data_IF_079800483624
#
_entry.id   IF_079800483624
#
_cell.length_a   1.000
_cell.length_b   1.000
_cell.length_c   1.000
_cell.angle_alpha   90.00
_cell.angle_beta   90.00
_cell.angle_gamma   90.00
#
_symmetry.space_group_name_H-M   'P 1'
#
loop_
_entity.id
_entity.type
_entity.pdbx_description
1 polymer ?
#
# COMPACT_ATOMS: atom_id res chain seq x y z
N UNK A 1 49.92 80.79 -84.35
CA UNK A 1 50.21 80.25 -82.80
C UNK A 1 51.86 79.85 -83.43
N UNK A 2 52.95 79.87 -82.21
CA UNK A 2 54.31 79.90 -82.52
C UNK A 2 54.71 78.73 -81.81
N UNK A 3 55.70 77.59 -82.25
CA UNK A 3 56.08 76.61 -81.70
C UNK A 3 57.10 77.11 -80.29
N UNK A 4 56.37 76.20 -79.17
CA UNK A 4 58.08 76.58 -77.95
C UNK A 4 59.49 75.96 -78.82
N UNK A 5 60.10 77.15 -78.47
CA UNK A 5 61.62 76.51 -78.37
C UNK A 5 61.66 75.16 -78.23
N UNK A 6 62.42 74.23 -77.90
CA UNK A 6 63.12 72.98 -77.54
C UNK A 6 64.49 73.31 -76.84
N UNK A 7 64.47 73.87 -75.62
CA UNK A 7 65.43 73.83 -75.03
C UNK A 7 66.15 72.55 -74.73
N UNK A 8 67.31 72.40 -75.15
CA UNK A 8 68.54 70.73 -75.24
C UNK A 8 69.12 70.95 -73.83
N UNK A 9 69.56 69.80 -73.31
CA UNK A 9 70.08 69.34 -72.22
C UNK A 9 71.14 70.15 -72.15
N UNK A 10 72.40 70.10 -73.20
CA UNK A 10 73.73 70.92 -73.19
C UNK A 10 73.63 72.29 -72.80
N UNK A 11 72.44 72.51 -73.41
CA UNK A 11 72.14 74.28 -72.95
C UNK A 11 71.41 74.23 -71.46
N UNK A 12 71.13 73.51 -70.36
CA UNK A 12 70.22 73.33 -69.58
C UNK A 12 71.67 73.25 -68.72
N UNK A 13 72.50 72.36 -68.93
CA UNK A 13 74.28 72.38 -68.55
C UNK A 13 74.84 73.30 -68.06
N UNK A 14 74.77 73.89 -69.26
CA UNK A 14 75.83 74.91 -69.43
C UNK A 14 75.03 76.35 -68.85
N UNK A 15 74.12 76.35 -68.86
CA UNK A 15 73.19 77.53 -67.83
C UNK A 15 73.14 77.16 -66.61
N UNK A 16 73.21 76.15 -66.27
CA UNK A 16 73.38 76.22 -64.67
C UNK A 16 74.89 76.17 -64.12
N UNK A 17 75.90 75.49 -64.89
CA UNK A 17 77.70 75.44 -64.58
C UNK A 17 77.52 77.22 -64.65
N UNK A 18 76.75 77.92 -65.45
CA UNK A 18 77.32 79.14 -65.68
C UNK A 18 77.12 80.06 -64.27
N UNK A 19 74.94 79.93 -63.77
CA UNK A 19 74.44 80.17 -62.77
C UNK A 19 75.64 79.72 -61.46
N UNK A 20 76.40 78.99 -61.11
CA UNK A 20 77.18 78.19 -60.06
C UNK A 20 78.41 79.18 -60.50
N UNK A 21 79.24 79.24 -61.31
CA UNK A 21 80.13 80.04 -61.37
C UNK A 21 79.68 81.91 -61.49
N UNK A 22 79.15 82.31 -61.51
CA UNK A 22 78.71 83.45 -61.52
C UNK A 22 78.00 83.58 -60.23
N UNK A 23 77.57 82.82 -59.19
CA UNK A 23 77.78 82.98 -57.53
C UNK A 23 78.78 82.69 -57.50
N UNK A 24 80.10 82.78 -57.50
CA UNK A 24 81.32 83.42 -57.41
C UNK A 24 81.80 82.29 -55.91
N UNK A 25 81.94 81.40 -55.39
CA UNK A 25 82.86 81.03 -54.67
C UNK A 25 83.42 79.96 -54.57
N UNK A 26 85.26 79.47 -54.08
CA UNK A 26 85.76 78.09 -54.40
C UNK A 26 85.53 77.54 -53.41
N UNK A 27 84.05 77.08 -53.19
CA UNK A 27 83.82 75.87 -51.82
C UNK A 27 83.04 74.74 -52.45
N UNK A 28 83.32 73.73 -52.13
CA UNK A 28 82.38 72.46 -52.57
C UNK A 28 80.97 72.38 -52.60
N UNK A 29 80.08 71.75 -53.34
CA UNK A 29 78.89 72.31 -53.52
C UNK A 29 77.93 71.20 -52.97
N UNK A 30 77.72 71.68 -51.50
CA UNK A 30 76.61 70.73 -51.04
C UNK A 30 75.34 70.69 -51.40
N UNK A 31 74.56 69.80 -51.66
CA UNK A 31 73.23 69.81 -52.47
C UNK A 31 71.83 70.44 -51.66
N UNK A 32 72.52 71.15 -50.73
CA UNK A 32 71.65 72.36 -49.66
C UNK A 32 72.06 73.40 -50.28
N UNK A 33 73.17 73.42 -50.98
CA UNK A 33 73.65 75.02 -51.32
C UNK A 33 73.09 75.10 -53.42
N UNK A 34 73.16 73.93 -53.61
CA UNK A 34 72.71 73.98 -55.07
C UNK A 34 71.74 74.14 -55.35
N UNK A 35 70.26 73.26 -54.23
CA UNK A 35 69.57 73.81 -54.44
C UNK A 35 68.53 75.90 -54.21
N UNK A 36 69.52 76.07 -53.29
CA UNK A 36 69.87 77.16 -52.82
C UNK A 36 69.97 78.73 -54.42
N UNK A 37 70.73 77.86 -54.63
CA UNK A 37 71.46 78.94 -56.13
C UNK A 37 70.67 78.78 -57.79
N UNK A 38 70.64 77.15 -57.42
CA UNK A 38 69.70 77.19 -59.03
C UNK A 38 68.59 76.45 -58.42
N UNK A 39 67.24 76.76 -59.02
CA UNK A 39 65.97 76.05 -59.20
C UNK A 39 65.59 76.27 -60.22
N UNK A 40 64.42 75.45 -60.47
CA UNK A 40 63.57 75.27 -61.71
C UNK A 40 63.23 76.71 -62.47
N UNK A 41 62.53 77.54 -60.89
CA UNK A 41 62.54 78.43 -61.64
C UNK A 41 63.47 79.94 -62.04
N UNK A 42 64.50 79.80 -61.56
CA UNK A 42 65.70 80.74 -61.85
C UNK A 42 65.91 79.89 -63.13
N UNK A 43 66.40 79.06 -63.52
CA UNK A 43 66.97 77.93 -64.40
C UNK A 43 65.83 78.36 -65.79
N UNK A 44 64.70 78.15 -65.22
CA UNK A 44 63.52 78.48 -66.43
C UNK A 44 63.63 80.19 -66.65
N UNK A 45 63.99 81.50 -65.90
CA UNK A 45 63.70 82.49 -66.24
C UNK A 45 65.03 82.82 -67.06
N UNK A 46 66.30 82.02 -66.70
CA UNK A 46 67.43 82.07 -67.99
C UNK A 46 67.04 81.77 -69.28
N UNK A 47 66.17 80.45 -69.15
CA UNK A 47 66.63 79.94 -70.65
C UNK A 47 65.18 80.37 -71.71
N UNK A 48 64.09 81.43 -70.60
CA UNK A 48 63.27 81.61 -71.74
C UNK A 48 61.73 80.78 -71.63
N UNK A 49 62.27 79.30 -71.98
CA UNK A 49 61.21 78.25 -72.12
C UNK A 49 62.07 76.74 -71.59
N UNK A 50 60.90 75.69 -71.16
CA UNK A 50 61.08 74.92 -70.80
C UNK A 50 60.06 74.05 -69.72
N UNK A 51 59.77 72.85 -69.65
CA UNK A 51 58.91 71.88 -69.31
C UNK A 51 59.59 72.23 -67.53
N UNK A 52 58.64 72.29 -66.94
CA UNK A 52 59.19 71.92 -65.54
C UNK A 52 60.27 70.71 -65.12
N UNK A 53 59.33 69.51 -65.30
CA UNK A 53 59.47 68.43 -65.31
C UNK A 53 60.90 68.12 -65.62
N UNK A 54 60.86 68.30 -67.26
CA UNK A 54 62.36 68.47 -67.46
C UNK A 54 63.35 69.01 -66.91
N UNK A 55 63.16 69.89 -66.86
CA UNK A 55 64.16 70.78 -65.92
C UNK A 55 64.54 70.27 -65.02
N UNK A 56 63.85 69.80 -63.87
CA UNK A 56 63.63 69.41 -62.58
C UNK A 56 64.97 68.31 -62.90
N UNK A 57 64.32 66.99 -63.30
CA UNK A 57 65.38 65.64 -63.77
C UNK A 57 66.19 65.84 -64.38
N UNK A 58 67.05 67.17 -64.96
CA UNK A 58 67.95 67.77 -65.58
C UNK A 58 68.94 68.14 -64.39
N UNK A 59 68.12 68.88 -63.33
CA UNK A 59 68.70 70.01 -62.13
C UNK A 59 69.09 68.66 -61.46
N UNK A 60 68.31 67.74 -60.82
CA UNK A 60 68.71 66.80 -59.95
C UNK A 60 69.69 65.68 -60.58
N UNK A 61 70.13 65.18 -61.96
CA UNK A 61 71.13 64.87 -62.07
C UNK A 61 72.69 65.50 -62.12
N UNK A 62 72.39 66.74 -62.22
CA UNK A 62 73.59 67.77 -62.12
C UNK A 62 73.90 68.03 -60.32
N UNK A 63 72.89 67.76 -59.82
CA UNK A 63 73.35 68.05 -58.23
C UNK A 63 73.81 66.85 -58.03
N UNK A 64 73.40 65.85 -58.19
CA UNK A 64 73.81 64.59 -57.93
C UNK A 64 75.81 64.42 -58.18
N UNK A 65 75.79 64.94 -59.45
CA UNK A 65 76.86 64.85 -60.13
C UNK A 65 78.07 65.62 -59.16
N UNK A 66 77.70 67.22 -59.07
CA UNK A 66 78.32 68.83 -58.64
C UNK A 66 78.70 68.29 -57.51
N UNK A 67 77.68 67.87 -56.95
CA UNK A 67 77.91 67.17 -54.87
C UNK A 67 79.13 65.99 -54.98
N UNK A 68 78.69 64.62 -55.90
CA UNK A 68 79.79 63.78 -55.66
C UNK A 68 81.18 64.29 -55.96
N UNK A 69 81.82 64.95 -56.86
CA UNK A 69 82.59 65.78 -57.43
C UNK A 69 83.03 66.97 -56.18
N UNK A 70 82.32 67.42 -55.46
CA UNK A 70 82.53 68.06 -54.19
C UNK A 70 83.09 67.86 -53.23
N UNK A 71 82.81 66.29 -53.38
CA UNK A 71 82.61 65.28 -51.92
C UNK A 71 84.56 64.96 -51.99
N UNK A 72 85.14 64.25 -53.47
CA UNK A 72 86.09 64.25 -53.83
C UNK A 72 87.48 65.30 -54.13
N UNK A 73 86.99 65.92 -53.80
CA UNK A 73 87.66 67.15 -53.03
C UNK A 73 88.10 67.59 -51.47
N UNK A 74 87.81 66.98 -50.72
CA UNK A 74 87.78 67.46 -49.70
C UNK A 74 89.34 66.38 -49.04
N UNK A 75 90.05 67.16 -49.54
CA UNK A 75 91.40 66.87 -49.02
C UNK A 75 91.72 67.68 -47.70
N UNK A 76 92.19 66.75 -46.74
CA UNK A 76 92.79 67.53 -45.32
C UNK A 76 93.89 68.45 -45.39
N UNK A 77 94.24 69.54 -45.25
CA UNK A 77 95.29 70.02 -45.89
C UNK A 77 96.66 69.70 -44.58
N UNK A 78 97.69 68.74 -45.27
CA UNK A 78 98.90 68.64 -44.49
C UNK A 78 98.93 67.03 -44.83
N UNK A 79 97.81 66.06 -44.31
CA UNK A 79 98.11 64.48 -44.64
C UNK A 79 98.94 64.05 -45.69
N UNK A 80 100.29 63.63 -45.64
CA UNK A 80 100.35 62.88 -46.93
C UNK A 80 99.25 61.63 -47.64
N UNK A 81 98.81 61.88 -49.02
CA UNK A 81 98.59 61.23 -49.67
C UNK A 81 98.61 59.45 -49.24
N UNK A 82 99.37 59.14 -48.86
CA UNK A 82 99.42 57.54 -48.60
C UNK A 82 98.68 56.99 -47.32
N UNK A 83 98.91 58.09 -46.19
CA UNK A 83 98.85 58.24 -45.32
C UNK A 83 96.65 58.62 -45.46
N UNK A 84 96.19 59.27 -45.71
CA UNK A 84 94.83 59.64 -45.96
C UNK A 84 94.28 58.35 -46.50
N UNK A 85 94.67 57.80 -47.39
CA UNK A 85 94.22 56.57 -47.98
C UNK A 85 93.86 55.42 -46.99
N UNK A 86 95.35 55.68 -45.93
CA UNK A 86 95.02 54.40 -45.33
C UNK A 86 93.84 54.37 -43.84
N UNK A 87 93.82 56.15 -43.94
CA UNK A 87 92.85 55.93 -42.91
C UNK A 87 91.49 56.28 -43.49
N UNK A 88 91.21 56.57 -44.45
CA UNK A 88 90.09 55.97 -45.30
C UNK A 88 89.75 54.48 -45.11
N UNK A 89 90.47 53.84 -45.49
CA UNK A 89 90.85 52.27 -45.55
C UNK A 89 89.98 51.71 -44.28
N UNK A 90 91.02 52.52 -43.56
CA UNK A 90 90.42 52.07 -41.92
C UNK A 90 89.59 52.35 -41.50
N UNK A 91 89.16 53.69 -41.51
CA UNK A 91 87.69 53.72 -41.74
C UNK A 91 86.38 52.69 -42.24
N UNK A 92 86.84 52.95 -43.44
CA UNK A 92 85.63 51.91 -44.35
C UNK A 92 85.47 50.61 -43.53
N UNK A 93 87.17 49.66 -43.16
CA UNK A 93 86.97 48.69 -42.32
C UNK A 93 86.37 48.51 -40.94
N UNK A 94 86.52 49.24 -40.04
CA UNK A 94 85.54 50.38 -39.38
C UNK A 94 84.18 50.30 -39.18
N UNK A 95 83.93 50.63 -40.01
CA UNK A 95 82.43 51.36 -40.56
C UNK A 95 81.79 49.82 -40.82
N UNK A 96 82.65 48.98 -41.76
CA UNK A 96 82.17 47.96 -42.01
C UNK A 96 81.97 46.81 -40.72
N UNK A 97 82.98 46.43 -40.01
CA UNK A 97 82.91 45.90 -39.10
C UNK A 97 81.31 46.34 -38.27
N UNK A 98 81.08 47.79 -37.94
CA UNK A 98 80.40 48.18 -37.18
C UNK A 98 78.97 47.62 -38.17
N UNK A 99 78.99 47.99 -39.41
CA UNK A 99 77.59 47.56 -40.20
C UNK A 99 77.31 45.82 -39.95
N UNK A 100 78.10 45.21 -39.84
CA UNK A 100 78.31 43.48 -39.78
C UNK A 100 77.41 43.58 -38.40
N UNK A 101 77.79 44.11 -37.16
CA UNK A 101 77.40 43.90 -35.71
C UNK A 101 75.87 44.38 -36.12
N UNK A 102 75.77 45.25 -36.92
CA UNK A 102 74.12 45.88 -36.62
C UNK A 102 73.86 44.73 -37.12
N UNK A 103 73.96 44.54 -38.14
CA UNK A 103 73.04 43.19 -39.07
C UNK A 103 73.11 41.58 -38.62
N UNK A 104 74.10 41.27 -37.74
CA UNK A 104 74.07 40.74 -36.78
C UNK A 104 73.25 40.86 -35.38
N UNK A 105 73.38 42.14 -34.67
CA UNK A 105 72.00 41.87 -33.88
C UNK A 105 71.10 42.57 -34.31
N UNK A 106 70.73 42.74 -35.42
CA UNK A 106 69.08 42.54 -36.20
C UNK A 106 68.80 41.19 -36.30
N UNK A 107 69.96 40.45 -37.02
CA UNK A 107 69.11 38.55 -36.90
C UNK A 107 69.15 38.61 -36.05
N UNK A 108 69.72 38.81 -34.77
CA UNK A 108 69.44 38.05 -33.44
C UNK A 108 68.09 38.49 -32.22
N UNK A 109 68.11 40.02 -32.98
CA UNK A 109 66.66 40.48 -32.19
C UNK A 109 65.29 39.58 -32.74
N UNK A 110 65.41 39.47 -34.41
CA UNK A 110 64.45 39.29 -35.10
C UNK A 110 64.43 37.51 -34.94
N UNK A 111 65.43 36.70 -34.76
CA UNK A 111 65.23 35.40 -33.96
C UNK A 111 64.93 35.24 -33.06
N UNK A 112 65.28 35.94 -31.57
CA UNK A 112 64.38 36.54 -30.23
C UNK A 112 63.34 36.64 -30.15
N UNK A 113 62.59 37.93 -31.13
CA UNK A 113 61.14 38.37 -31.42
C UNK A 113 60.38 36.75 -31.92
N UNK A 114 60.82 36.42 -33.21
CA UNK A 114 59.92 34.83 -33.54
C UNK A 114 59.98 33.77 -32.15
N UNK A 115 61.10 33.38 -31.93
CA UNK A 115 61.47 32.15 -30.62
C UNK A 115 59.73 33.05 -29.60
N UNK A 116 59.89 34.47 -28.97
CA UNK A 116 58.71 34.85 -28.38
C UNK A 116 57.69 34.90 -28.82
N UNK A 117 57.46 34.84 -30.29
CA UNK A 117 56.10 35.28 -31.06
C UNK A 117 55.87 33.62 -30.61
N UNK A 118 56.33 32.52 -30.96
CA UNK A 118 56.38 31.15 -30.75
C UNK A 118 56.26 30.63 -29.54
N UNK A 119 56.74 31.06 -28.31
CA UNK A 119 56.40 30.24 -26.95
C UNK A 119 55.28 31.22 -26.59
N UNK A 120 54.61 32.43 -26.89
CA UNK A 120 53.51 32.63 -26.77
C UNK A 120 52.86 31.95 -27.28
N UNK A 121 52.48 32.11 -28.86
CA UNK A 121 51.25 30.98 -29.23
C UNK A 121 51.11 30.02 -28.82
N UNK A 122 52.29 29.26 -28.45
CA UNK A 122 51.97 27.44 -27.31
C UNK A 122 51.59 27.53 -25.98
N UNK A 123 52.27 28.34 -25.39
CA UNK A 123 50.89 29.13 -24.10
C UNK A 123 49.80 29.78 -23.96
N UNK A 124 49.28 30.37 -25.48
CA UNK A 124 48.14 30.58 -25.62
C UNK A 124 47.32 29.40 -25.79
N UNK A 125 47.97 28.46 -27.16
CA UNK A 125 46.74 27.03 -27.17
C UNK A 125 46.91 25.99 -26.20
N UNK A 126 47.95 25.99 -24.91
CA UNK A 126 47.81 25.21 -24.11
C UNK A 126 47.20 25.72 -22.58
N UNK A 127 46.61 27.53 -22.63
CA UNK A 127 45.68 28.06 -21.98
C UNK A 127 44.21 27.81 -22.44
N UNK A 128 43.95 27.41 -24.01
CA UNK A 128 42.74 26.87 -24.35
C UNK A 128 42.44 25.94 -24.49
N UNK A 129 43.51 24.99 -24.59
CA UNK A 129 43.27 23.56 -23.90
C UNK A 129 42.87 23.41 -22.39
N UNK A 130 43.27 23.61 -21.26
CA UNK A 130 42.82 24.01 -20.00
C UNK A 130 41.94 24.55 -19.59
N UNK A 131 41.52 25.35 -20.42
CA UNK A 131 40.27 26.33 -20.46
C UNK A 131 38.72 25.06 -21.04
N UNK A 132 39.13 24.48 -22.00
CA UNK A 132 38.54 23.44 -22.24
C UNK A 132 38.26 22.21 -21.27
N UNK A 133 38.97 21.98 -21.10
CA UNK A 133 39.39 20.57 -19.72
C UNK A 133 38.62 21.17 -18.54
N UNK A 134 39.15 22.31 -18.13
CA UNK A 134 38.48 23.05 -17.21
C UNK A 134 36.45 22.61 -17.42
N UNK A 135 36.27 23.57 -18.25
CA UNK A 135 34.38 23.10 -18.64
C UNK A 135 34.06 21.54 -18.80
N UNK A 136 35.10 20.99 -19.48
CA UNK A 136 34.59 19.54 -19.53
C UNK A 136 34.43 18.92 -17.97
N UNK A 137 35.58 19.02 -17.45
CA UNK A 137 35.38 18.73 -16.26
C UNK A 137 34.49 19.52 -15.16
N UNK A 138 34.19 20.65 -15.44
CA UNK A 138 32.82 21.24 -14.53
C UNK A 138 31.66 20.65 -15.14
N UNK A 139 31.07 20.10 -16.42
CA UNK A 139 29.83 19.52 -17.31
C UNK A 139 29.66 17.90 -16.58
N UNK A 140 31.01 17.10 -16.33
CA UNK A 140 31.08 16.02 -16.10
C UNK A 140 30.64 15.72 -14.67
N UNK A 141 31.13 16.65 -13.80
CA UNK A 141 31.44 17.35 -12.04
C UNK A 141 29.40 17.48 -11.99
N UNK A 142 28.62 18.59 -12.82
CA UNK A 142 27.33 18.80 -12.39
C UNK A 142 26.39 17.55 -13.50
N UNK A 143 26.63 16.57 -13.97
CA UNK A 143 26.09 15.11 -14.35
C UNK A 143 26.45 14.35 -13.43
N UNK A 144 27.01 14.22 -12.69
CA UNK A 144 27.56 13.52 -11.29
C UNK A 144 26.32 13.73 -10.62
N UNK A 145 26.69 14.73 -10.34
CA UNK A 145 25.76 15.73 -8.99
C UNK A 145 23.98 15.15 -9.51
N UNK A 146 23.96 15.63 -10.32
CA UNK A 146 22.69 15.09 -11.28
C UNK A 146 22.37 14.08 -10.88
N UNK A 147 23.15 12.83 -11.20
CA UNK A 147 22.77 11.51 -10.91
C UNK A 147 22.87 10.90 -9.68
N UNK A 148 23.88 11.65 -8.92
CA UNK A 148 23.47 11.44 -7.51
C UNK A 148 22.59 12.28 -6.73
N UNK A 149 22.15 13.44 -6.94
CA UNK A 149 20.56 13.27 -6.18
C UNK A 149 19.45 12.33 -6.78
N UNK A 150 19.27 12.17 -8.11
CA UNK A 150 18.58 11.07 -8.48
C UNK A 150 18.51 10.11 -7.67
N UNK A 151 19.75 9.89 -6.95
CA UNK A 151 19.61 8.22 -6.83
C UNK A 151 19.63 8.18 -5.32
N UNK A 152 19.64 9.20 -4.42
CA UNK A 152 19.34 9.78 -2.67
C UNK A 152 18.10 10.26 -3.22
N UNK A 153 17.11 10.36 -4.41
CA UNK A 153 15.83 10.53 -3.62
C UNK A 153 14.91 9.32 -4.16
N UNK A 154 15.89 8.89 -5.07
CA UNK A 154 15.62 6.82 -5.37
C UNK A 154 15.61 6.27 -4.16
N UNK A 155 16.84 6.29 -3.34
CA UNK A 155 17.04 5.75 -1.91
C UNK A 155 15.99 6.11 -0.84
N UNK A 156 15.41 7.46 -0.63
CA UNK A 156 14.46 8.23 0.16
C UNK A 156 13.54 7.36 -0.15
N UNK A 157 12.48 7.20 -1.41
CA UNK A 157 11.96 6.41 -1.30
C UNK A 157 11.37 5.10 -1.46
N UNK A 158 12.50 4.58 -1.91
CA UNK A 158 12.74 3.09 -1.07
C UNK A 158 12.41 3.02 0.57
N UNK A 159 13.20 3.24 0.81
CA UNK A 159 13.25 3.66 2.43
C UNK A 159 12.17 4.21 3.02
N UNK A 160 11.12 5.27 2.78
CA UNK A 160 10.24 4.79 3.21
C UNK A 160 8.80 3.70 2.50
N UNK A 161 8.88 3.30 1.27
CA UNK A 161 8.09 2.06 0.97
C UNK A 161 8.65 1.00 1.96
N UNK A 162 9.92 0.73 2.13
CA UNK A 162 10.21 -0.29 3.50
C UNK A 162 9.61 0.10 4.77
N UNK A 163 9.38 1.48 4.92
CA UNK A 163 9.43 1.46 6.66
C UNK A 163 7.64 1.39 6.22
N UNK A 164 6.89 1.78 5.43
CA UNK A 164 5.44 1.65 5.38
C UNK A 164 5.11 -0.08 5.22
N UNK A 165 6.10 -1.06 4.56
CA UNK A 165 5.65 -1.84 4.74
C UNK A 165 6.20 -3.13 6.03
N UNK A 166 6.75 -2.46 6.39
CA UNK A 166 7.56 -2.97 7.76
C UNK A 166 6.02 -2.73 8.92
N UNK A 167 5.75 -1.32 9.14
CA UNK A 167 4.56 -1.29 9.61
C UNK A 167 3.89 -1.79 9.24
N UNK A 168 2.80 -1.84 8.47
CA UNK A 168 2.44 -3.31 7.68
C UNK A 168 2.33 -4.24 8.14
N UNK A 169 3.40 -5.03 8.21
CA UNK A 169 3.52 -6.20 8.94
C UNK A 169 3.52 -6.15 9.62
N UNK A 170 3.96 -5.31 10.80
CA UNK A 170 3.63 -5.18 12.43
C UNK A 170 2.10 -5.58 12.86
N UNK A 171 1.49 -4.76 12.20
CA UNK A 171 -0.02 -4.07 12.40
C UNK A 171 -0.59 -5.59 11.61
N UNK A 172 -0.11 -6.85 11.00
CA UNK A 172 -0.76 -7.82 10.23
C UNK A 172 -0.55 -8.97 11.32
N UNK A 173 0.87 -9.16 11.76
CA UNK A 173 1.06 -10.04 12.94
C UNK A 173 0.67 -9.69 14.05
N UNK A 174 0.24 -8.49 14.24
CA UNK A 174 -0.62 -7.89 16.11
C UNK A 174 -1.85 -8.81 15.43
N UNK A 175 -2.76 -8.39 14.42
CA UNK A 175 -4.07 -8.85 14.26
C UNK A 175 -3.90 -10.42 13.76
N UNK A 176 -3.16 -10.98 13.70
CA UNK A 176 -2.97 -12.18 13.31
C UNK A 176 -2.81 -13.10 15.12
N UNK A 177 -2.33 -12.37 16.00
CA UNK A 177 -2.09 -12.80 17.45
C UNK A 177 -3.32 -12.82 17.68
N UNK A 178 -4.23 -11.20 17.74
CA UNK A 178 -5.21 -11.44 18.52
C UNK A 178 -6.02 -12.57 18.18
N UNK A 179 -5.86 -12.73 16.62
CA UNK A 179 -6.98 -13.50 16.11
C UNK A 179 -7.22 -14.85 16.88
N UNK A 180 -5.82 -15.57 17.03
CA UNK A 180 -5.01 -16.67 17.47
C UNK A 180 -5.84 -16.93 19.00
N UNK A 181 -5.41 -15.54 19.77
CA UNK A 181 -5.89 -15.78 20.96
C UNK A 181 -7.57 -15.81 21.06
N UNK A 182 -8.10 -15.37 20.67
CA UNK A 182 -9.54 -15.13 20.03
C UNK A 182 -9.84 -16.24 20.04
N UNK A 183 -9.63 -17.31 19.06
CA UNK A 183 -9.71 -18.48 18.77
C UNK A 183 -9.46 -19.52 19.70
N UNK A 184 -8.40 -18.79 20.56
CA UNK A 184 -8.36 -20.56 21.59
C UNK A 184 -9.11 -19.59 22.86
N UNK A 185 -9.84 -18.30 23.18
CA UNK A 185 -10.89 -18.38 23.99
C UNK A 185 -11.84 -18.95 23.75
N UNK A 186 -12.51 -18.92 21.96
CA UNK A 186 -13.22 -19.41 22.11
C UNK A 186 -13.60 -20.98 22.31
N UNK A 187 -12.47 -21.58 21.87
CA UNK A 187 -12.51 -23.11 21.68
C UNK A 187 -12.25 -23.70 23.23
N UNK A 188 -11.80 -22.40 24.52
CA UNK A 188 -11.63 -23.30 25.57
C UNK A 188 -12.93 -22.76 26.47
N UNK A 189 -14.08 -21.55 26.16
CA UNK A 189 -15.39 -21.66 26.05
C UNK A 189 -16.42 -22.78 25.67
N UNK A 190 -16.47 -23.20 24.59
CA UNK A 190 -16.89 -24.24 23.96
C UNK A 190 -16.49 -25.34 24.44
N UNK A 191 -15.55 -25.36 24.68
CA UNK A 191 -15.15 -27.22 25.81
C UNK A 191 -15.52 -26.91 27.05
N UNK A 192 -15.55 -25.81 27.90
CA UNK A 192 -16.41 -25.85 29.03
C UNK A 192 -18.03 -25.39 28.76
N UNK A 193 -18.66 -25.13 27.60
CA UNK A 193 -20.24 -25.39 27.92
C UNK A 193 -20.36 -26.78 27.71
N UNK A 194 -19.84 -27.33 26.52
CA UNK A 194 -19.53 -28.82 26.35
C UNK A 194 -19.86 -29.89 27.40
N UNK A 195 -19.08 -29.24 28.08
CA UNK A 195 -18.54 -30.15 29.80
C UNK A 195 -19.92 -29.85 30.65
N UNK A 196 -20.63 -28.78 30.76
CA UNK A 196 -21.31 -28.20 31.48
C UNK A 196 -22.49 -28.84 30.50
N UNK A 197 -22.65 -28.82 29.24
CA UNK A 197 -23.91 -29.49 29.32
C UNK A 197 -23.88 -31.01 29.46
N UNK A 198 -22.30 -31.61 28.94
CA UNK A 198 -22.85 -33.25 29.56
C UNK A 198 -23.27 -33.44 30.93
N UNK A 199 -22.51 -32.61 31.66
CA UNK A 199 -23.02 -32.66 33.29
C UNK A 199 -24.74 -33.13 33.86
N UNK A 200 -24.56 -31.61 32.80
CA UNK A 200 -26.49 -31.09 32.97
C UNK A 200 -27.16 -32.95 32.56
N UNK A 201 -26.54 -33.22 31.53
CA UNK A 201 -27.68 -34.33 31.37
C UNK A 201 -27.23 -36.09 31.88
N UNK A 202 -25.54 -35.76 32.42
CA UNK A 202 -25.89 -37.05 33.22
C UNK A 202 -26.91 -36.68 34.64
N UNK A 203 -26.57 -35.77 35.17
CA UNK A 203 -27.55 -35.62 36.58
C UNK A 203 -28.71 -35.32 36.05
N UNK A 204 -29.29 -34.91 35.04
CA UNK A 204 -30.65 -35.59 34.86
C UNK A 204 -31.00 -37.02 34.56
N UNK A 205 -30.49 -37.74 33.60
CA UNK A 205 -30.27 -38.70 33.74
C UNK A 205 -30.55 -39.63 34.59
N UNK A 206 -29.63 -39.28 35.60
CA UNK A 206 -29.63 -39.89 37.56
C UNK A 206 -30.27 -39.30 37.81
N UNK A 207 -31.42 -38.70 37.82
CA UNK A 207 -32.29 -38.31 38.31
C UNK A 207 -33.86 -39.33 37.74
N UNK A 208 -33.95 -39.29 35.96
CA UNK A 208 -35.03 -39.75 36.06
C UNK A 208 -35.03 -41.29 36.22
N UNK A 209 -33.60 -42.09 36.08
CA UNK A 209 -33.28 -43.13 36.69
C UNK A 209 -34.06 -43.49 38.28
N UNK A 210 -33.52 -42.43 39.27
CA UNK A 210 -34.02 -42.35 40.65
C UNK A 210 -35.61 -41.96 40.46
N UNK A 211 -36.27 -41.52 40.20
CA UNK A 211 -37.68 -41.30 39.73
C UNK A 211 -37.89 -42.54 39.27
N UNK A 212 -37.89 -42.82 38.14
CA UNK A 212 -38.29 -43.95 37.85
C UNK A 212 -38.47 -45.40 38.63
N UNK A 213 -37.08 -45.77 39.16
CA UNK A 213 -37.08 -46.81 40.82
C UNK A 213 -38.12 -46.51 41.03
N UNK A 214 -38.44 -44.79 41.96
CA UNK A 214 -39.52 -44.82 43.10
C UNK A 214 -40.58 -44.84 42.46
N UNK A 215 -41.24 -44.51 41.38
CA UNK A 215 -42.19 -44.94 40.75
C UNK A 215 -43.01 -46.12 40.59
N UNK A 216 -42.03 -47.17 40.24
CA UNK A 216 -41.91 -48.60 40.59
C UNK A 216 -42.11 -49.11 41.90
N UNK A 217 -41.06 -48.61 42.53
CA UNK A 217 -41.27 -49.17 44.32
C UNK A 217 -43.00 -48.85 44.50
N UNK A 218 -43.29 -47.52 44.15
CA UNK A 218 -44.82 -47.35 44.62
C UNK A 218 -45.82 -47.66 43.88
N UNK A 219 -45.81 -48.22 42.86
CA UNK A 219 -46.70 -48.98 42.23
C UNK A 219 -46.36 -50.47 42.73
N UNK A 220 -45.30 -51.08 43.11
CA UNK A 220 -45.31 -51.90 43.43
C UNK A 220 -46.15 -51.89 44.73
N UNK A 221 -45.92 -50.96 46.02
CA UNK A 221 -46.58 -51.14 46.99
C UNK A 221 -48.10 -50.85 46.80
N UNK A 222 -48.62 -50.12 46.04
CA UNK A 222 -50.07 -49.89 45.33
C UNK A 222 -50.65 -50.87 45.35
N UNK A 223 -49.79 -52.18 44.33
CA UNK A 223 -50.52 -53.03 43.77
C UNK A 223 -50.76 -54.31 45.10
N UNK A 224 -49.64 -54.10 45.89
CA UNK A 224 -49.56 -55.43 47.01
C UNK A 224 -50.74 -54.57 48.03
N UNK A 225 -50.97 -53.28 48.51
CA UNK A 225 -51.96 -53.22 49.14
C UNK A 225 -53.53 -53.30 48.67
N UNK A 226 -53.62 -53.22 47.12
CA UNK A 226 -54.95 -53.74 46.81
C UNK A 226 -55.12 -55.16 46.54
N UNK A 227 -53.52 -55.70 46.47
CA UNK A 227 -54.23 -57.20 46.34
C UNK A 227 -54.38 -57.63 47.95
N UNK A 228 -53.93 -56.85 48.82
CA UNK A 228 -54.52 -57.36 49.87
C UNK A 228 -55.99 -57.30 50.77
N UNK A 229 -56.50 -55.91 49.86
CA UNK A 229 -57.56 -56.04 49.97
C UNK A 229 -58.43 -56.54 49.13
N UNK A 230 -58.40 -57.15 47.95
CA UNK A 230 -59.07 -57.63 47.05
C UNK A 230 -59.03 -59.43 47.86
N UNK A 231 -57.91 -59.74 48.30
CA UNK A 231 -57.69 -61.31 49.53
C UNK A 231 -58.41 -60.69 50.79
N UNK A 232 -58.88 -59.55 50.87
CA UNK A 232 -59.79 -59.44 52.49
C UNK A 232 -61.20 -59.28 51.92
N UNK A 233 -61.21 -58.91 50.78
CA UNK A 233 -63.11 -58.73 50.14
C UNK A 233 -62.98 -60.55 50.07
N UNK A 234 -62.59 -61.24 49.55
CA UNK A 234 -62.95 -62.23 48.42
C UNK A 234 -63.07 -63.41 50.04
N UNK A 235 -62.31 -63.40 50.96
CA UNK A 235 -62.51 -63.97 52.67
C UNK A 235 -63.74 -63.44 53.13
N UNK A 236 -64.30 -62.44 53.15
CA UNK A 236 -65.68 -61.73 53.64
C UNK A 236 -66.40 -62.26 52.76
N UNK A 237 -66.81 -62.25 51.12
CA UNK A 237 -67.66 -63.31 50.21
C UNK A 237 -67.81 -64.75 50.90
N UNK A 238 -66.60 -65.22 51.08
CA UNK A 238 -66.20 -66.52 51.12
C UNK A 238 -67.21 -66.77 52.44
N UNK A 239 -66.64 -66.03 53.26
CA UNK A 239 -67.93 -66.22 54.80
C UNK A 239 -69.16 -65.79 54.63
N UNK A 240 -69.69 -64.75 54.16
CA UNK A 240 -70.93 -64.27 53.92
C UNK A 240 -71.88 -65.24 52.94
N UNK A 241 -71.02 -66.14 52.10
CA UNK A 241 -71.52 -67.27 51.36
C UNK A 241 -71.56 -68.35 52.11
N UNK A 242 -70.94 -68.81 52.89
CA UNK A 242 -70.92 -70.10 54.04
C UNK A 242 -71.83 -69.76 55.52
N UNK A 243 -72.12 -68.21 55.38
CA UNK A 243 -73.37 -67.65 56.49
C UNK A 243 -74.85 -68.14 55.50
N UNK A 244 -75.06 -67.58 54.31
CA UNK A 244 -76.15 -67.66 53.10
C UNK A 244 -76.08 -69.26 53.26
N UNK A 245 -75.36 -69.85 52.69
CA UNK A 245 -75.53 -71.85 52.69
C UNK A 245 -76.19 -72.20 53.90
N UNK A 246 -75.43 -71.64 55.26
CA UNK A 246 -75.60 -71.98 56.75
C UNK A 246 -77.57 -71.85 57.15
N UNK A 247 -77.64 -70.29 56.73
CA UNK A 247 -79.33 -70.01 56.91
C UNK A 247 -80.12 -70.22 55.51
N UNK A 248 -79.55 -70.45 54.38
CA UNK A 248 -80.58 -72.16 53.32
C UNK A 248 -80.70 -73.34 54.44
N UNK A 249 -79.19 -73.85 54.25
CA UNK A 249 -79.49 -75.03 55.44
C UNK A 249 -80.99 -74.81 56.23
N UNK A 250 -80.71 -73.95 57.38
CA UNK A 250 -81.63 -73.87 58.76
C UNK A 250 -82.95 -73.71 57.83
N UNK A 251 -83.51 -72.95 57.07
CA UNK A 251 -84.36 -72.75 56.19
C UNK A 251 -85.03 -73.60 55.92
N UNK A 252 -84.23 -74.64 55.37
CA UNK A 252 -84.82 -75.83 54.60
C UNK A 252 -85.19 -77.20 55.62
N UNK A 253 -84.36 -76.73 56.70
CA UNK A 253 -84.67 -77.92 57.97
C UNK A 253 -86.02 -77.44 58.45
N UNK A 254 -85.96 -76.52 58.32
CA UNK A 254 -87.76 -75.24 59.73
C UNK A 254 -88.48 -75.67 58.34
N UNK A 255 -88.23 -75.86 57.24
CA UNK A 255 -89.51 -76.37 56.25
C UNK A 255 -89.63 -77.58 56.18
N UNK A 256 -88.86 -78.69 56.80
CA UNK A 256 -88.44 -80.32 56.52
C UNK A 256 -89.35 -80.33 58.29
N UNK A 257 -88.79 -79.14 59.17
CA UNK A 257 -89.80 -79.81 60.32
C UNK A 257 -91.26 -79.27 60.41
N UNK A 258 -91.51 -77.94 59.60
CA UNK A 258 -92.82 -77.73 59.09
C UNK A 258 -93.62 -78.52 58.52
N UNK A 259 -92.83 -79.16 57.70
CA UNK A 259 -94.00 -80.37 56.58
C UNK A 259 -94.09 -81.56 57.85
N UNK A 260 -93.26 -81.75 58.45
CA UNK A 260 -93.26 -83.01 59.06
C UNK A 260 -94.18 -82.69 59.83
N UNK A 261 -94.65 -81.60 61.16
CA UNK A 261 -95.44 -81.14 61.91
C UNK A 261 -96.67 -80.88 61.00
N UNK A 262 -97.15 -80.30 59.93
CA UNK A 262 -98.22 -80.27 59.18
C UNK A 262 -98.36 -81.95 59.08
N UNK A 263 -97.45 -82.73 58.34
CA UNK A 263 -98.08 -83.66 58.75
C UNK A 263 -98.29 -84.68 59.61
N UNK A 264 -97.82 -84.46 60.87
CA UNK A 264 -98.07 -84.80 62.04
C UNK A 264 -99.48 -84.08 62.21
N UNK A 265 -99.59 -83.22 62.23
CA UNK A 265 -101.21 -82.54 62.49
C UNK A 265 -102.28 -82.93 61.68
N UNK A 266 -101.78 -83.23 60.26
CA UNK A 266 -102.79 -84.27 59.44
C UNK A 266 -103.04 -85.47 60.10
N UNK A 267 -102.30 -86.46 60.24
CA UNK A 267 -102.16 -87.91 60.98
C UNK A 267 -103.07 -87.58 62.26
N UNK A 268 -102.53 -86.31 62.98
CA UNK A 268 -103.29 -86.59 64.72
C UNK A 268 -104.97 -85.78 63.90
N UNK A 269 -105.03 -85.59 63.18
CA UNK A 269 -106.71 -84.67 62.31
C UNK A 269 -106.97 -85.97 61.34
N UNK A 270 -106.77 -87.33 61.23
CA UNK A 270 -107.16 -88.38 60.55
C UNK A 270 -106.95 -89.16 61.58
N UNK A 271 -106.69 -89.34 63.17
CA UNK A 271 -106.67 -90.29 64.20
C UNK A 271 -107.85 -89.67 64.86
N UNK A 272 -107.51 -88.30 64.97
CA UNK A 272 -108.97 -87.47 66.12
C UNK A 272 -110.40 -87.71 65.25
N UNK A 273 -110.52 -87.72 63.93
CA UNK A 273 -111.63 -88.17 62.84
C UNK A 273 -111.60 -89.66 63.25
N UNK A 274 -111.04 -90.69 62.96
CA UNK A 274 -110.53 -92.06 63.67
C UNK A 274 -111.49 -92.52 65.07
N UNK A 275 -111.24 -91.25 66.14
CA UNK A 275 -111.82 -91.15 66.77
C UNK A 275 -113.02 -91.47 67.50
N UNK A 276 -113.42 -89.71 66.78
CA UNK A 276 -114.82 -89.04 66.89
C UNK A 276 -115.91 -90.41 65.72
N UNK A 277 -115.03 -90.69 64.92
CA UNK A 277 -115.96 -92.52 63.91
C UNK A 277 -116.09 -93.40 65.26
N UNK A 278 -115.20 -93.68 66.09
CA UNK A 278 -115.35 -94.51 67.03
C UNK A 278 -116.08 -94.24 68.65
N UNK A 279 -115.77 -92.91 68.54
CA UNK A 279 -116.94 -92.61 69.97
C UNK A 279 -118.36 -92.30 69.24
N UNK A 280 -118.56 -92.35 67.97
CA UNK A 280 -119.70 -92.14 67.22
C UNK A 280 -120.39 -93.96 67.28
N UNK A 281 -119.42 -94.33 66.79
CA UNK A 281 -119.75 -96.36 67.14
C UNK A 281 -120.01 -96.72 68.72
N UNK A 282 -119.59 -96.15 69.50
CA UNK A 282 -119.38 -96.54 70.83
C UNK A 282 -120.88 -95.83 71.62
N UNK A 283 -121.41 -94.58 71.05
CA UNK A 283 -122.49 -93.93 71.20
C UNK A 283 -123.66 -94.69 70.17
N UNK A 284 -123.50 -95.17 69.68
CA UNK A 284 -124.83 -95.96 69.03
C UNK A 284 -124.71 -97.46 69.37
N UNK A 285 -123.77 -98.11 70.03
CA UNK A 285 -124.51 -99.02 70.91
C UNK A 285 -124.94 -99.37 72.22
N UNK A 286 -125.38 -98.13 73.08
CA UNK A 286 -125.71 -98.51 73.85
C UNK A 286 -127.36 -97.68 74.78
N UNK A 287 -128.28 -96.97 73.62
CA UNK A 287 -128.85 -97.03 73.49
C UNK A 287 -130.00 -96.47 72.49
N UNK A 288 -131.49 -96.92 72.18
CA UNK A 288 -132.04 -97.37 71.04
C UNK A 288 -132.89 -95.55 70.49
N UNK A 289 -132.85 -95.39 68.94
CA UNK A 289 -133.61 -94.28 68.63
C UNK A 289 -135.01 -94.27 69.15
N UNK A 290 -135.90 -92.78 68.71
CA UNK A 290 -135.87 -92.34 67.73
C UNK A 290 -136.39 -90.40 68.33
N UNK A 291 -136.24 -89.49 66.78
CA UNK A 291 -136.96 -88.61 66.03
C UNK A 291 -136.62 -87.21 67.00
N UNK A 292 -136.61 -86.52 65.60
CA UNK A 292 -136.83 -84.88 65.46
C UNK A 292 -136.02 -83.81 65.92
N UNK A 293 -135.82 -82.64 65.25
CA UNK A 293 -136.29 -81.95 64.01
C UNK A 293 -135.59 -80.78 63.47
N UNK A 294 -135.22 -80.39 62.66
CA UNK A 294 -135.43 -78.85 62.35
C UNK A 294 -134.49 -77.75 62.70
N UNK A 295 -134.31 -76.85 61.66
CA UNK A 295 -134.03 -75.21 61.92
C UNK A 295 -132.30 -75.31 61.32
N UNK A 296 -131.68 -74.85 60.43
CA UNK A 296 -131.83 -73.34 59.33
C UNK A 296 -131.18 -72.15 60.37
N UNK A 297 -130.67 -71.38 59.31
CA UNK A 297 -129.86 -69.95 59.42
C UNK A 297 -129.10 -69.78 60.47
N UNK A 298 -127.85 -69.48 59.70
CA UNK A 298 -127.53 -68.43 58.54
C UNK A 298 -127.12 -67.15 58.83
N UNK A 299 -126.38 -66.36 57.90
CA UNK A 299 -125.99 -65.35 57.78
C UNK A 299 -124.24 -64.94 58.08
N UNK A 300 -123.54 -64.48 57.44
CA UNK A 300 -123.23 -62.98 56.88
C UNK A 300 -121.89 -62.27 57.96
N UNK A 301 -120.96 -61.60 57.12
CA UNK A 301 -121.20 -60.36 56.36
C UNK A 301 -119.27 -60.04 56.54
N UNK A 302 -118.65 -60.02 55.54
CA UNK A 302 -118.22 -58.82 54.88
C UNK A 302 -117.12 -57.78 55.45
N UNK A 303 -116.33 -57.44 54.64
CA UNK A 303 -116.14 -55.87 54.48
C UNK A 303 -114.52 -55.70 54.43
N UNK A 304 -114.38 -54.93 53.29
CA UNK A 304 -113.41 -53.84 53.09
C UNK A 304 -111.92 -53.54 53.68
N UNK A 305 -111.16 -52.90 53.71
CA UNK A 305 -110.92 -51.98 52.54
C UNK A 305 -109.29 -51.38 52.40
N UNK A 306 -108.75 -50.88 51.39
CA UNK A 306 -108.06 -49.63 51.53
C UNK A 306 -106.71 -49.41 51.99
N UNK A 307 -105.84 -49.09 50.57
CA UNK A 307 -104.68 -48.29 50.66
C UNK A 307 -103.27 -48.42 51.45
N UNK A 308 -102.16 -47.88 51.33
CA UNK A 308 -101.68 -47.14 50.10
C UNK A 308 -99.83 -46.47 50.55
N UNK A 309 -99.43 -46.16 49.36
CA UNK A 309 -98.36 -45.14 49.56
C UNK A 309 -96.53 -45.23 49.93
N UNK A 310 -95.81 -45.67 49.55
CA UNK A 310 -94.80 -43.96 49.21
C UNK A 310 -93.76 -44.15 50.61
N UNK A 311 -92.57 -44.07 50.01
CA UNK A 311 -91.74 -43.27 48.78
C UNK A 311 -90.31 -43.37 48.89
N UNK A 312 -89.22 -43.47 48.08
CA UNK A 312 -88.03 -42.76 47.48
C UNK A 312 -86.95 -43.10 48.34
N UNK A 313 -86.06 -42.69 48.02
CA UNK A 313 -84.54 -42.31 47.91
C UNK A 313 -83.25 -42.50 46.78
N UNK A 314 -82.64 -41.62 46.56
CA UNK A 314 -81.35 -41.24 45.68
C UNK A 314 -79.76 -41.62 46.29
N UNK A 315 -79.11 -41.83 45.55
CA UNK A 315 -78.22 -41.12 45.61
C UNK A 315 -76.88 -42.21 46.38
N UNK A 316 -75.60 -42.86 45.50
CA UNK A 316 -74.77 -42.10 44.74
C UNK A 316 -73.77 -43.13 44.19
#
# INVERSE_FOLDING_TARGET
MPRPATTTPDQIRSTVLAMLAEAGDATPATGARFRKLVSVRKLRARLGAGDPATLSRALNAIEAEVVRSGLSEIAIPGLPPEIAEQMHALWQAAVAVQLDDVVRLKREAQEAIDAAEAARTDAEMRVELLRQEITELRSALTARDAELADVRAQHALVHERCATLDAAAVERQAALDAAVTKHAELDRAHVEALAAAQHRYEALSKQLLQETAHQREALKKEHAQSASQLKFAERRIAALEAERDRLDGELAHEREARQQAVGEALALKAVNAQQHAQLGDLLRDIAPKPSRATTHTGLASAKRTASGTAAKRKSK
#
